data_IF_622001441445
#
_entry.id   IF_622001441445
#
_cell.length_a   1.000
_cell.length_b   1.000
_cell.length_c   1.000
_cell.angle_alpha   90.00
_cell.angle_beta   90.00
_cell.angle_gamma   90.00
#
_symmetry.space_group_name_H-M   'P 1'
#
loop_
_entity.id
_entity.type
_entity.pdbx_description
1 polymer ?
#
# COMPACT_ATOMS: atom_id res chain seq x y z
N UNK A 1 -45.40 12.41 -27.31
CA UNK A 1 -44.77 13.40 -26.24
C UNK A 1 -44.58 12.75 -24.49
N UNK A 2 -45.77 11.68 -24.29
CA UNK A 2 -44.75 10.89 -23.12
C UNK A 2 -43.89 10.05 -23.17
N UNK A 3 -43.86 9.20 -24.27
CA UNK A 3 -42.77 8.58 -24.87
C UNK A 3 -41.22 9.10 -24.30
N UNK A 4 -41.59 10.20 -25.29
CA UNK A 4 -40.22 11.32 -25.21
C UNK A 4 -40.07 12.26 -24.27
N UNK A 5 -40.83 12.64 -23.23
CA UNK A 5 -40.95 12.81 -21.64
C UNK A 5 -39.64 11.93 -20.98
N UNK A 6 -40.58 10.56 -21.13
CA UNK A 6 -40.06 9.25 -20.29
C UNK A 6 -38.35 8.88 -20.79
N UNK A 7 -37.85 9.36 -22.21
CA UNK A 7 -36.96 8.89 -22.27
C UNK A 7 -35.61 10.06 -21.98
N UNK A 8 -36.29 11.63 -22.03
CA UNK A 8 -35.66 12.60 -21.38
C UNK A 8 -35.10 12.53 -20.54
N UNK A 9 -36.18 12.08 -19.43
CA UNK A 9 -36.17 11.52 -18.38
C UNK A 9 -35.04 11.04 -17.27
N UNK A 10 -35.29 9.49 -18.09
CA UNK A 10 -34.33 8.09 -17.83
C UNK A 10 -33.21 8.55 -18.60
N UNK A 11 -33.04 9.84 -19.56
CA UNK A 11 -31.46 10.26 -20.05
C UNK A 11 -30.51 10.73 -18.49
N UNK A 12 -31.50 11.97 -18.60
CA UNK A 12 -30.90 12.48 -17.43
C UNK A 12 -30.86 12.35 -16.40
N UNK A 13 -31.57 11.23 -15.73
CA UNK A 13 -31.44 9.76 -14.52
C UNK A 13 -29.71 9.28 -14.89
N UNK A 14 -29.35 8.51 -16.41
CA UNK A 14 -28.36 8.13 -16.32
C UNK A 14 -27.00 8.81 -16.41
N UNK A 15 -27.32 10.20 -16.97
CA UNK A 15 -25.92 11.29 -16.56
C UNK A 15 -25.61 11.53 -14.75
N UNK A 16 -27.00 11.17 -14.15
CA UNK A 16 -26.56 11.56 -12.69
C UNK A 16 -25.91 10.38 -12.12
N UNK A 17 -26.14 9.40 -12.38
CA UNK A 17 -26.04 7.87 -12.03
C UNK A 17 -24.42 7.30 -12.93
N UNK A 18 -24.14 7.40 -14.24
CA UNK A 18 -23.04 7.29 -14.80
C UNK A 18 -21.89 7.33 -14.04
N UNK A 19 -21.94 8.53 -13.42
CA UNK A 19 -20.25 8.55 -12.61
C UNK A 19 -20.15 8.10 -11.36
N UNK A 20 -21.48 7.82 -10.57
CA UNK A 20 -21.25 6.76 -9.25
C UNK A 20 -21.03 5.53 -9.30
N UNK A 21 -22.07 4.87 -10.77
CA UNK A 21 -21.52 3.12 -11.23
C UNK A 21 -20.15 3.86 -11.66
N UNK A 22 -19.24 4.69 -11.96
CA UNK A 22 -18.04 4.64 -12.94
C UNK A 22 -16.87 4.34 -11.27
N UNK A 23 -17.32 5.71 -10.29
CA UNK A 23 -16.19 5.73 -9.30
C UNK A 23 -16.59 4.45 -8.22
N UNK A 24 -17.44 3.79 -8.24
CA UNK A 24 -17.73 2.58 -7.45
C UNK A 24 -17.00 1.63 -8.41
N UNK A 25 -16.92 1.58 -9.23
CA UNK A 25 -16.11 0.23 -9.95
C UNK A 25 -14.84 0.76 -9.88
N UNK A 26 -14.34 1.85 -9.93
CA UNK A 26 -13.23 2.41 -9.56
C UNK A 26 -12.52 1.91 -8.41
N UNK A 27 -13.45 1.85 -6.95
CA UNK A 27 -13.31 1.88 -5.57
C UNK A 27 -12.98 -0.24 -5.29
N UNK A 28 -14.15 -0.64 -6.03
CA UNK A 28 -14.02 -2.62 -6.12
C UNK A 28 -12.42 -2.80 -6.83
N UNK A 29 -11.78 -1.73 -7.62
CA UNK A 29 -10.61 -2.12 -8.32
C UNK A 29 -9.57 -1.99 -8.12
N UNK A 30 -9.75 -1.18 -6.88
CA UNK A 30 -8.40 -0.73 -6.40
C UNK A 30 -8.37 -0.57 -4.86
N UNK A 31 -9.51 -0.94 -4.60
CA UNK A 31 -9.73 -2.01 -2.95
C UNK A 31 -8.85 -2.54 -2.79
N UNK A 32 -7.67 -2.66 -1.87
CA UNK A 32 -6.84 -3.55 -1.34
C UNK A 32 -7.48 -4.35 -0.06
N UNK A 33 -7.19 -5.94 0.33
CA UNK A 33 -7.26 -6.51 1.64
C UNK A 33 -5.80 -6.77 2.08
N UNK A 34 -5.79 -6.42 3.55
CA UNK A 34 -4.77 -6.35 4.61
C UNK A 34 -4.93 -7.76 5.23
N UNK A 35 -6.04 -8.95 4.62
CA UNK A 35 -6.16 -10.10 5.91
C UNK A 35 -4.70 -10.19 6.17
N UNK A 36 -3.67 -10.11 5.30
CA UNK A 36 -2.28 -11.13 5.94
C UNK A 36 -1.48 -10.28 7.21
N UNK A 37 -2.05 -8.60 7.22
CA UNK A 37 -1.02 -7.91 8.39
C UNK A 37 -0.87 -8.10 8.95
N UNK A 38 -1.45 -8.88 9.90
CA UNK A 38 -1.21 -9.63 11.29
C UNK A 38 0.32 -10.56 11.12
N UNK A 39 -0.72 -11.33 10.34
CA UNK A 39 0.52 -12.77 9.98
C UNK A 39 2.11 -11.66 9.50
N UNK A 40 2.21 -11.38 8.57
CA UNK A 40 2.97 -10.58 7.96
C UNK A 40 4.03 -9.52 8.71
N UNK A 41 3.38 -9.34 9.68
CA UNK A 41 3.95 -8.12 10.90
C UNK A 41 4.35 -9.30 11.68
N UNK A 42 4.11 -10.18 12.21
CA UNK A 42 4.64 -11.08 12.98
C UNK A 42 5.75 -12.30 12.38
N UNK A 43 5.60 -12.12 11.15
CA UNK A 43 6.75 -13.01 10.25
C UNK A 43 7.85 -12.04 9.86
N UNK A 44 7.34 -11.14 9.76
CA UNK A 44 9.06 -10.11 9.88
C UNK A 44 9.35 -9.64 11.25
N UNK A 45 9.11 -9.82 12.24
CA UNK A 45 9.38 -9.62 13.90
C UNK A 45 10.15 -10.53 13.67
N UNK A 46 9.84 -11.67 13.75
CA UNK A 46 10.53 -13.23 13.62
C UNK A 46 11.38 -13.32 12.95
N UNK A 47 11.56 -12.75 12.10
CA UNK A 47 12.80 -12.94 10.76
C UNK A 47 13.41 -11.55 10.99
N UNK A 48 13.24 -10.63 11.89
CA UNK A 48 14.17 -9.49 12.04
C UNK A 48 14.96 -10.16 13.40
N UNK A 49 14.01 -10.86 14.41
CA UNK A 49 14.91 -10.78 15.55
C UNK A 49 15.56 -12.31 15.74
N UNK A 50 15.31 -13.17 14.34
CA UNK A 50 17.24 -14.14 14.35
C UNK A 50 18.32 -13.16 13.85
N UNK A 51 18.08 -11.94 13.78
CA UNK A 51 19.59 -11.43 13.81
C UNK A 51 20.46 -11.46 11.80
N UNK A 52 19.81 -12.37 11.25
CA UNK A 52 20.83 -12.61 10.28
C UNK A 52 20.38 -11.58 8.77
N UNK A 53 20.30 -13.10 7.67
CA UNK A 53 19.66 -12.75 6.74
C UNK A 53 18.14 -13.25 6.34
N UNK A 54 17.54 -12.25 5.65
CA UNK A 54 16.03 -13.36 5.63
C UNK A 54 16.23 -12.63 4.02
N UNK A 55 14.75 -13.28 3.47
CA UNK A 55 13.79 -13.08 2.60
C UNK A 55 12.56 -12.83 2.20
N UNK A 56 12.00 -11.65 1.79
CA UNK A 56 10.96 -10.83 2.32
C UNK A 56 9.92 -11.92 1.44
N UNK A 57 10.63 -12.89 0.23
CA UNK A 57 9.46 -14.00 -0.02
C UNK A 57 9.18 -14.86 0.37
N UNK A 58 10.13 -15.21 1.84
CA UNK A 58 9.54 -15.80 2.79
C UNK A 58 8.73 -15.31 3.83
N UNK A 59 8.66 -13.93 3.88
CA UNK A 59 8.16 -13.59 5.04
C UNK A 59 6.61 -12.75 4.66
N UNK A 60 6.52 -12.50 3.41
CA UNK A 60 5.09 -12.16 2.74
C UNK A 60 4.30 -13.31 2.49
N UNK A 61 3.53 -13.54 3.06
CA UNK A 61 2.39 -14.87 2.74
C UNK A 61 1.54 -14.18 1.51
N UNK A 62 1.84 -14.11 0.37
CA UNK A 62 1.07 -13.62 -0.51
C UNK A 62 1.93 -13.45 -1.88
N UNK A 63 0.82 -13.81 -2.82
CA UNK A 63 2.04 -13.29 -4.07
C UNK A 63 2.43 -12.14 -4.92
N UNK A 64 3.99 -11.46 -4.84
CA UNK A 64 3.76 -9.87 -5.15
C UNK A 64 4.71 -9.87 -5.87
N UNK A 65 5.04 -9.14 -6.74
CA UNK A 65 6.38 -8.67 -7.93
C UNK A 65 7.07 -7.13 -7.19
N UNK A 66 6.62 -6.60 -7.24
CA UNK A 66 7.85 -5.58 -6.38
C UNK A 66 6.73 -4.75 -4.89
N UNK A 67 8.05 -4.27 -3.95
CA UNK A 67 7.87 -3.58 -2.64
C UNK A 67 8.22 -2.05 -3.20
N UNK A 68 7.32 -1.97 -2.30
CA UNK A 68 8.11 0.11 -1.88
C UNK A 68 8.19 0.22 -0.70
N UNK A 69 9.07 1.38 -0.33
CA UNK A 69 8.79 1.51 1.00
C UNK A 69 8.83 3.08 0.37
N UNK A 70 8.31 3.93 1.71
CA UNK A 70 7.92 5.18 1.73
C UNK A 70 8.33 5.92 3.56
N UNK A 71 9.68 6.59 3.11
CA UNK A 71 9.26 7.27 4.50
C UNK A 71 8.09 8.16 4.94
N UNK A 72 7.93 8.57 6.19
CA UNK A 72 7.49 10.09 6.64
C UNK A 72 7.12 11.14 5.51
N UNK A 73 6.32 11.88 5.55
CA UNK A 73 6.15 13.00 4.64
C UNK A 73 5.75 12.62 3.54
N UNK A 74 5.65 11.44 2.71
CA UNK A 74 4.98 11.26 1.78
C UNK A 74 3.19 11.42 1.51
N UNK A 75 2.70 12.23 0.70
CA UNK A 75 1.37 12.06 0.87
C UNK A 75 0.91 10.68 -0.32
N UNK A 76 -0.35 10.70 0.06
CA UNK A 76 -0.73 9.86 -0.91
C UNK A 76 -0.53 9.97 -2.58
N UNK A 77 -0.75 11.15 -3.20
CA UNK A 77 -0.56 11.47 -4.22
C UNK A 77 0.58 11.03 -4.59
N UNK A 78 1.54 10.71 -3.98
CA UNK A 78 3.28 11.02 -4.33
C UNK A 78 3.42 9.13 -4.33
N UNK A 79 3.01 8.93 -3.46
CA UNK A 79 2.69 7.31 -3.35
C UNK A 79 2.74 6.79 -4.43
N UNK A 80 1.09 6.82 -4.45
CA UNK A 80 0.20 6.87 -5.83
C UNK A 80 1.19 6.67 -7.20
N UNK A 81 1.67 7.47 -7.14
CA UNK A 81 2.19 8.60 -8.45
C UNK A 81 3.82 7.42 -8.53
N UNK A 82 3.98 7.15 -7.39
CA UNK A 82 5.53 6.60 -7.78
C UNK A 82 5.36 4.87 -7.92
N UNK A 83 3.90 4.62 -7.07
CA UNK A 83 3.97 2.65 -7.52
C UNK A 83 3.15 2.74 -9.22
N UNK A 84 2.79 3.86 -9.50
CA UNK A 84 2.35 3.94 -10.42
C UNK A 84 0.41 3.60 -10.70
N UNK A 85 0.27 3.61 -9.57
CA UNK A 85 -1.23 3.07 -9.48
C UNK A 85 -1.96 3.78 -7.79
N UNK A 86 -3.54 4.11 -8.33
CA UNK A 86 -4.21 4.20 -7.15
C UNK A 86 -4.50 3.26 -6.35
N UNK A 87 -4.61 3.15 -4.55
CA UNK A 87 -5.42 1.68 -4.53
C UNK A 87 -6.29 2.72 -2.50
N UNK A 88 -7.15 1.90 -2.11
CA UNK A 88 -7.39 1.96 -1.21
C UNK A 88 -8.06 1.07 0.04
N UNK A 89 -7.91 1.17 1.46
CA UNK A 89 -7.43 0.19 2.12
C UNK A 89 -9.10 0.69 3.05
N UNK A 90 -10.19 1.47 2.67
CA UNK A 90 -11.32 1.59 2.84
C UNK A 90 -12.32 0.63 2.59
N UNK A 91 -12.60 0.17 4.42
CA UNK A 91 -13.37 -1.35 3.42
C UNK A 91 -14.85 -0.87 3.01
N UNK A 92 -15.39 0.17 2.83
CA UNK A 92 -16.75 1.41 2.67
C UNK A 92 -16.75 2.12 1.25
N UNK A 93 -17.55 2.19 0.58
CA UNK A 93 -17.34 3.11 -0.76
C UNK A 93 -17.60 4.23 0.24
N UNK A 94 -18.09 4.51 1.24
CA UNK A 94 -18.85 6.14 1.69
C UNK A 94 -17.24 6.49 2.40
N UNK A 95 -16.27 5.23 3.14
CA UNK A 95 -15.26 5.46 3.64
C UNK A 95 -14.31 6.12 2.18
N UNK A 96 -13.97 5.61 1.02
CA UNK A 96 -13.36 5.90 0.20
C UNK A 96 -13.59 6.95 -0.24
N UNK A 97 -14.84 7.49 -0.41
CA UNK A 97 -14.73 8.99 -0.72
C UNK A 97 -14.91 10.20 0.37
N UNK A 98 -15.01 9.92 1.32
CA UNK A 98 -14.29 10.62 2.63
C UNK A 98 -12.75 10.56 2.51
N UNK A 99 -12.23 9.86 2.76
CA UNK A 99 -11.17 9.57 2.24
C UNK A 99 -10.01 10.18 1.56
N UNK A 100 -10.46 10.39 0.03
CA UNK A 100 -10.00 10.83 -0.70
C UNK A 100 -10.49 12.21 -0.95
N UNK A 101 -10.97 12.81 -0.22
CA UNK A 101 -11.51 14.33 0.27
C UNK A 101 -10.66 14.47 1.14
N UNK A 102 -10.50 13.78 2.28
CA UNK A 102 -10.01 14.73 3.84
C UNK A 102 -8.74 13.73 3.48
N UNK A 103 -8.39 12.49 4.15
CA UNK A 103 -7.32 11.91 4.48
C UNK A 103 -6.41 12.06 3.72
N UNK A 104 -6.44 11.80 2.16
CA UNK A 104 -5.30 11.73 0.95
C UNK A 104 -4.31 12.80 0.42
N UNK A 105 -5.00 14.26 1.23
CA UNK A 105 -3.12 15.17 1.65
C UNK A 105 -2.61 15.28 2.51
N UNK A 106 -2.97 14.54 3.75
CA UNK A 106 -2.26 14.04 5.04
C UNK A 106 -1.17 13.01 4.93
N UNK A 107 0.29 13.79 4.77
CA UNK A 107 1.11 12.59 5.06
C UNK A 107 1.30 11.99 5.81
N UNK A 108 2.28 10.76 5.96
CA UNK A 108 2.13 10.05 6.93
C UNK A 108 3.21 11.16 7.92
N UNK A 109 2.76 11.77 8.98
CA UNK A 109 3.32 12.44 10.11
C UNK A 109 4.35 12.22 10.60
N UNK A 110 4.16 10.51 10.90
CA UNK A 110 5.27 9.68 12.02
C UNK A 110 6.42 9.80 11.63
N UNK A 111 7.56 9.69 11.86
CA UNK A 111 8.52 9.84 11.42
C UNK A 111 9.35 8.24 12.09
N UNK A 112 8.93 7.35 12.64
CA UNK A 112 8.91 6.50 13.54
C UNK A 112 8.28 5.35 12.79
N UNK A 113 7.30 5.29 11.28
CA UNK A 113 7.08 4.57 10.96
C UNK A 113 7.33 4.39 9.06
N UNK A 114 7.19 3.21 7.97
CA UNK A 114 7.02 3.52 6.89
C UNK A 114 5.88 2.70 6.29
N UNK A 115 5.97 2.88 5.25
CA UNK A 115 4.87 2.89 4.29
C UNK A 115 5.61 1.51 3.59
N UNK A 116 4.71 0.12 3.68
CA UNK A 116 5.25 -1.20 2.80
C UNK A 116 4.15 -1.20 1.73
N UNK A 117 4.44 -0.91 0.65
CA UNK A 117 3.21 -1.43 -0.38
C UNK A 117 3.90 -2.34 -1.14
N UNK A 118 2.89 -3.37 -1.81
CA UNK A 118 3.86 -4.81 -2.18
C UNK A 118 2.54 -4.63 -3.71
N UNK A 119 3.10 -5.26 -4.85
CA UNK A 119 2.03 -5.15 -6.17
C UNK A 119 2.84 -6.17 -6.95
N UNK A 120 1.49 -6.57 -7.67
CA UNK A 120 1.66 -7.98 -8.54
C UNK A 120 0.80 -7.26 -9.21
N UNK A 121 1.38 -7.26 -10.56
CA UNK A 121 0.73 -7.38 -12.11
C UNK A 121 -0.35 -6.18 -11.98
N UNK A 122 0.46 -4.85 -11.81
CA UNK A 122 -0.03 -3.71 -11.90
C UNK A 122 -1.30 -3.39 -10.57
N UNK A 123 -0.95 -4.20 -9.41
CA UNK A 123 -1.70 -3.87 -8.89
C UNK A 123 -1.44 -4.15 -7.37
N UNK A 124 -2.10 -3.49 -6.29
CA UNK A 124 -1.77 -3.10 -4.71
C UNK A 124 -2.28 -4.32 -4.18
N UNK A 125 -1.42 -5.20 -3.97
CA UNK A 125 -1.97 -6.64 -3.26
C UNK A 125 -2.07 -6.76 -1.76
N UNK A 126 -1.23 -5.86 -1.44
CA UNK A 126 -0.90 -5.64 0.20
C UNK A 126 -0.46 -4.03 0.41
N UNK A 127 -0.81 -3.63 1.77
CA UNK A 127 0.07 -2.41 1.90
C UNK A 127 -0.10 -2.27 3.65
N UNK A 128 0.92 -1.52 4.77
CA UNK A 128 0.73 -1.80 5.94
C UNK A 128 1.84 -0.57 6.53
N UNK A 129 1.68 0.37 6.97
CA UNK A 129 2.11 1.08 7.90
C UNK A 129 2.67 0.36 8.84
N UNK A 130 4.56 0.25 8.93
CA UNK A 130 4.92 -0.41 9.76
C UNK A 130 5.60 0.15 10.74
N UNK A 131 6.14 0.03 12.09
CA UNK A 131 6.49 0.23 13.14
C UNK A 131 8.67 0.33 12.95
N UNK A 132 8.93 1.56 12.54
CA UNK A 132 10.24 1.35 12.31
C UNK A 132 10.98 0.49 13.33
N UNK A 133 10.61 0.34 14.72
CA UNK A 133 11.27 -0.20 15.48
C UNK A 133 10.96 -1.88 15.45
N UNK A 134 10.16 -2.45 14.42
CA UNK A 134 9.94 -3.28 13.98
C UNK A 134 11.29 -4.09 13.29
N UNK A 135 11.54 -2.97 11.91
CA UNK A 135 12.27 -3.20 10.93
C UNK A 135 12.41 -1.37 10.33
N UNK A 136 13.72 -1.24 10.50
CA UNK A 136 14.17 0.01 9.65
C UNK A 136 14.70 -0.26 8.61
N UNK A 137 13.90 0.34 7.30
CA UNK A 137 14.30 0.41 6.17
C UNK A 137 14.58 1.72 5.49
N UNK A 138 15.27 2.51 6.61
CA UNK A 138 15.37 3.88 5.79
C UNK A 138 16.60 3.55 4.89
N UNK A 139 17.66 2.90 5.39
CA UNK A 139 18.97 2.56 4.14
C UNK A 139 18.78 1.46 2.57
N UNK A 140 17.55 0.81 2.80
CA UNK A 140 17.50 0.08 1.87
C UNK A 140 16.38 1.28 0.48
N UNK A 141 16.97 0.20 -0.68
CA UNK A 141 15.90 1.09 -1.70
C UNK A 141 14.61 1.27 -1.38
N UNK A 142 14.17 1.98 -2.10
CA UNK A 142 12.82 2.98 -2.04
C UNK A 142 11.51 1.75 -3.03
N UNK A 143 12.25 0.88 -3.79
CA UNK A 143 11.65 -0.26 -4.72
C UNK A 143 12.61 -0.76 -4.71
N UNK A 144 12.15 -2.70 -4.59
CA UNK A 144 12.90 -3.69 -4.25
C UNK A 144 11.83 -4.49 -5.24
N UNK A 145 12.37 -5.75 -6.50
CA UNK A 145 11.78 -6.49 -6.89
C UNK A 145 12.20 -7.89 -6.08
N UNK A 146 11.25 -8.47 -6.31
CA UNK A 146 10.33 -10.02 -5.59
C UNK A 146 12.16 -11.06 -5.67
N UNK A 147 12.74 -10.99 -6.93
CA UNK A 147 13.70 -11.51 -7.20
C UNK A 147 15.05 -11.28 -5.79
N UNK A 148 15.20 -9.72 -5.94
CA UNK A 148 16.02 -9.06 -5.38
C UNK A 148 15.80 -9.16 -4.05
N UNK A 149 14.77 -9.43 -3.08
CA UNK A 149 14.44 -9.11 -1.84
C UNK A 149 15.02 -9.89 -0.58
N UNK A 150 16.19 -10.17 -0.73
CA UNK A 150 16.97 -10.45 0.18
C UNK A 150 17.60 -9.49 1.33
N UNK A 151 17.49 -9.52 2.43
CA UNK A 151 17.58 -8.49 3.37
C UNK A 151 18.53 -9.41 4.36
N UNK A 152 19.62 -8.21 5.25
CA UNK A 152 20.31 -8.48 5.76
C UNK A 152 20.22 -7.53 7.11
N UNK A 153 20.30 -7.92 8.30
CA UNK A 153 19.57 -7.05 9.56
C UNK A 153 21.03 -7.06 10.37
N UNK A 154 20.93 -5.34 10.51
CA UNK A 154 22.23 -5.16 11.17
C UNK A 154 21.32 -4.51 13.03
N UNK A 155 21.85 -5.24 13.77
CA UNK A 155 21.34 -4.86 15.19
C UNK A 155 22.71 -4.26 15.56
N UNK A 156 22.81 -2.84 16.02
CA UNK A 156 23.33 -2.07 16.55
C UNK A 156 22.63 -1.64 18.35
N UNK A 157 23.64 -1.73 19.27
CA UNK A 157 23.14 -2.03 20.42
C UNK A 157 22.72 -0.59 21.15
N UNK A 158 22.21 0.24 20.19
CA UNK A 158 21.69 1.50 20.89
C UNK A 158 20.31 1.73 19.92
N UNK A 159 20.23 1.16 18.61
CA UNK A 159 19.49 1.22 17.43
C UNK A 159 18.55 0.37 16.94
N UNK A 160 17.46 0.86 16.48
CA UNK A 160 16.62 -0.17 15.51
C UNK A 160 17.16 -0.82 14.90
N UNK A 161 16.41 -2.34 14.36
CA UNK A 161 16.90 -3.34 13.66
C UNK A 161 17.03 -2.59 11.92
N UNK A 162 18.30 -2.46 11.83
CA UNK A 162 18.57 -1.87 9.66
C UNK A 162 18.59 -2.84 9.11
N UNK A 163 17.19 -2.57 8.08
CA UNK A 163 17.51 -3.77 7.39
C UNK A 163 17.53 -3.27 6.16
N UNK A 164 18.75 -3.85 5.40
CA UNK A 164 19.34 -3.48 4.02
C UNK A 164 19.53 -3.97 2.81
N UNK A 165 19.25 -3.96 1.72
CA UNK A 165 19.19 -4.70 0.86
C UNK A 165 20.79 -5.62 0.18
N UNK A 166 20.85 -6.78 0.02
CA UNK A 166 21.95 -7.23 0.04
C UNK A 166 22.26 -7.09 -1.37
N UNK A 167 21.70 -7.03 -2.32
CA UNK A 167 22.15 -6.36 -3.89
C UNK A 167 23.14 -4.56 -3.75
N UNK A 168 23.15 -4.34 -2.50
CA UNK A 168 24.17 -3.18 -2.34
C UNK A 168 25.41 -3.18 -1.73
N UNK A 169 25.74 -4.48 -1.56
CA UNK A 169 27.18 -4.27 -1.57
C UNK A 169 28.19 -4.88 -2.98
#
# INVERSE_FOLDING_TARGET
MRKIKKFIFITLLMIIFVPFILSYSNYRMTRVNNDYEALFTEQLKAAVHKGTTFDMKEVAPFDWDKMFVFEAYRSREEMERTVGREWTNEASYAGYWIDRKISGQYPLLDESVHKLVFVKKDKVVFDTTLDRAIADFSVSSSMIDRENSRYTVTKTDQSFATVYNVLEE
#
